data_IF_460151230690
#
_entry.id   IF_460151230690
#
_cell.length_a   1.000
_cell.length_b   1.000
_cell.length_c   1.000
_cell.angle_alpha   90.00
_cell.angle_beta   90.00
_cell.angle_gamma   90.00
#
_symmetry.space_group_name_H-M   'P 1'
#
loop_
_entity.id
_entity.type
_entity.pdbx_description
1 polymer ?
#
# COMPACT_ATOMS: atom_id res chain seq x y z
N UNK A 1 1.17 11.06 -14.90
CA UNK A 1 1.16 9.56 -14.54
C UNK A 1 -0.36 8.77 -14.35
N UNK A 2 -0.56 7.63 -14.47
CA UNK A 2 -1.65 7.16 -14.70
C UNK A 2 -2.41 6.97 -12.79
N UNK A 3 -3.26 8.16 -12.88
CA UNK A 3 -4.14 8.24 -11.95
C UNK A 3 -5.28 7.62 -12.12
N UNK A 4 -6.08 6.65 -11.25
CA UNK A 4 -6.64 6.13 -11.71
C UNK A 4 -8.56 6.70 -11.02
N UNK A 5 -8.16 7.26 -9.73
CA UNK A 5 -9.51 7.72 -8.76
C UNK A 5 -8.63 8.83 -7.76
N UNK A 6 -9.35 9.38 -7.32
CA UNK A 6 -9.42 10.55 -5.80
C UNK A 6 -10.07 10.40 -5.22
N UNK A 7 -9.85 10.11 -4.05
CA UNK A 7 -10.65 10.04 -2.83
C UNK A 7 -10.22 11.59 -2.21
N UNK A 8 -11.28 12.40 -2.14
CA UNK A 8 -11.27 13.64 -1.82
C UNK A 8 -11.02 13.79 -0.78
N UNK A 9 -11.52 13.09 0.84
CA UNK A 9 -11.00 13.44 1.90
C UNK A 9 -11.03 11.75 2.79
N UNK A 10 -9.50 11.36 3.28
CA UNK A 10 -9.80 10.67 4.35
C UNK A 10 -9.64 10.41 5.71
N UNK A 11 -10.14 10.33 6.55
CA UNK A 11 -9.80 10.70 7.72
C UNK A 11 -8.95 9.20 8.52
N UNK A 12 -8.68 8.31 7.85
CA UNK A 12 -8.07 6.71 8.08
C UNK A 12 -6.81 6.43 7.08
N UNK A 13 -6.55 7.01 6.17
CA UNK A 13 -5.54 6.33 5.32
C UNK A 13 -4.22 7.12 5.79
N UNK A 14 -3.92 8.60 6.07
CA UNK A 14 -3.02 8.94 7.02
C UNK A 14 -2.92 8.75 8.33
N UNK A 15 -2.18 8.43 8.82
CA UNK A 15 -2.34 8.34 10.55
C UNK A 15 -1.95 10.01 10.81
N UNK A 16 -3.14 10.46 11.76
CA UNK A 16 -3.10 11.48 12.23
C UNK A 16 -3.21 12.61 11.41
N UNK A 17 -3.51 12.24 10.15
CA UNK A 17 -3.81 13.82 9.34
C UNK A 17 -5.05 13.58 8.60
N UNK A 18 -5.85 14.49 8.10
CA UNK A 18 -6.92 14.62 7.29
C UNK A 18 -6.27 14.84 5.80
N UNK A 19 -6.62 13.68 5.09
CA UNK A 19 -6.02 13.43 4.01
C UNK A 19 -6.82 13.38 2.47
N UNK A 20 -5.86 13.53 1.38
CA UNK A 20 -6.77 13.08 0.60
C UNK A 20 -6.02 11.65 0.07
N UNK A 21 -6.74 11.16 -1.25
CA UNK A 21 -5.98 9.68 -1.60
C UNK A 21 -6.39 9.98 -2.79
N UNK A 22 -4.72 9.43 -3.54
CA UNK A 22 -4.45 9.46 -4.81
C UNK A 22 -4.30 7.96 -5.22
N UNK A 23 -5.12 6.93 -6.34
CA UNK A 23 -5.11 5.81 -6.73
C UNK A 23 -4.15 5.92 -7.84
N UNK A 24 -3.62 4.80 -7.61
CA UNK A 24 -2.46 4.60 -9.17
C UNK A 24 -3.40 3.44 -9.63
N UNK A 25 -2.95 3.67 -11.00
CA UNK A 25 -3.34 2.51 -12.11
C UNK A 25 -2.26 1.70 -12.50
N UNK A 26 -2.58 -0.01 -12.56
CA UNK A 26 -1.20 -0.73 -12.43
C UNK A 26 -0.45 -1.30 -11.39
N UNK A 27 -0.87 -2.11 -11.73
CA UNK A 27 0.57 -3.39 -10.01
C UNK A 27 1.16 -4.04 -11.12
N UNK A 28 2.11 -4.47 -10.21
CA UNK A 28 3.02 -5.53 -10.93
C UNK A 28 3.02 -7.36 -9.80
N UNK A 29 1.50 -7.00 -9.32
CA UNK A 29 1.60 -8.11 -8.60
C UNK A 29 -0.02 -8.43 -8.75
N UNK A 30 -0.35 -10.02 -8.76
CA UNK A 30 -1.80 -10.19 -8.88
C UNK A 30 -2.49 -10.92 -7.56
N UNK A 31 -2.03 -10.57 -6.55
CA UNK A 31 -2.65 -10.83 -5.20
C UNK A 31 -4.46 -10.99 -5.19
N UNK A 32 -4.77 -12.90 -5.29
CA UNK A 32 -5.79 -13.26 -5.29
C UNK A 32 -6.75 -12.53 -4.52
N UNK A 33 -6.83 -12.19 -3.49
CA UNK A 33 -7.30 -11.37 -2.63
C UNK A 33 -7.61 -9.64 -2.71
N UNK A 34 -6.97 -9.50 -3.92
CA UNK A 34 -6.74 -7.51 -4.16
C UNK A 34 -8.31 -7.40 -4.30
N UNK A 35 -8.72 -6.06 -3.32
CA UNK A 35 -10.18 -5.39 -3.36
C UNK A 35 -10.37 -4.68 -4.49
N UNK A 36 -9.17 -4.68 -5.13
CA UNK A 36 -8.96 -3.33 -6.27
C UNK A 36 -8.60 -3.94 -7.68
N UNK A 37 -9.65 -4.87 -8.00
CA UNK A 37 -9.12 -5.74 -9.82
C UNK A 37 -9.27 -4.37 -10.96
N UNK A 38 -9.81 -3.44 -10.71
CA UNK A 38 -10.07 -2.46 -11.97
C UNK A 38 -8.35 -1.47 -11.54
N UNK A 39 -8.06 -1.73 -10.39
CA UNK A 39 -6.82 -0.94 -10.24
C UNK A 39 -5.33 -1.66 -11.19
N UNK A 40 -5.59 -3.19 -11.10
CA UNK A 40 -4.82 -4.31 -11.28
C UNK A 40 -4.67 -4.85 -12.44
N UNK A 41 -5.78 -5.17 -13.24
CA UNK A 41 -6.24 -5.85 -14.50
C UNK A 41 -6.53 -4.96 -15.65
N UNK A 42 -5.35 -5.02 -16.25
CA UNK A 42 -5.73 -4.10 -17.92
C UNK A 42 -6.82 -4.20 -18.32
N UNK A 43 -8.12 -5.20 -18.45
CA UNK A 43 -8.87 -5.02 -18.77
C UNK A 43 -10.44 -5.04 -18.18
N UNK A 44 -9.93 -4.41 -16.90
CA UNK A 44 -10.48 -3.71 -16.29
C UNK A 44 -10.45 -2.11 -15.84
N UNK A 45 -9.54 -1.57 -16.56
CA UNK A 45 -9.02 -0.30 -16.47
C UNK A 45 -10.00 0.42 -17.02
N UNK A 46 -10.32 1.54 -15.65
CA UNK A 46 -11.35 2.78 -16.50
C UNK A 46 -10.52 3.81 -17.04
N UNK A 47 -11.19 5.08 -17.49
CA UNK A 47 -10.65 6.35 -17.33
C UNK A 47 -9.56 7.02 -16.70
N UNK A 48 -8.75 7.18 -16.84
CA UNK A 48 -7.67 8.31 -16.14
C UNK A 48 -8.16 9.64 -15.55
N UNK A 49 -8.19 10.26 -14.34
CA UNK A 49 -8.10 10.93 -14.07
C UNK A 49 -6.95 12.17 -14.89
N UNK A 50 -7.36 13.13 -14.93
CA UNK A 50 -6.48 13.94 -15.51
C UNK A 50 -5.39 14.84 -14.40
N UNK A 51 -3.86 14.49 -14.17
CA UNK A 51 -3.28 15.32 -12.94
C UNK A 51 -3.95 16.57 -13.31
N UNK A 52 -3.73 17.25 -14.24
CA UNK A 52 -4.17 18.90 -14.00
C UNK A 52 -5.73 19.02 -12.99
N UNK A 53 -6.93 18.20 -13.36
CA UNK A 53 -7.77 18.17 -12.57
C UNK A 53 -7.51 17.26 -10.68
N UNK A 54 -6.71 16.79 -10.59
CA UNK A 54 -6.63 16.34 -9.15
C UNK A 54 -5.32 17.61 -8.68
N UNK A 55 -5.04 18.19 -9.45
CA UNK A 55 -4.11 19.31 -8.61
C UNK A 55 -5.15 20.70 -8.56
N UNK A 56 -5.91 20.80 -9.29
CA UNK A 56 -7.15 22.01 -9.33
C UNK A 56 -8.06 21.48 -8.13
N UNK A 57 -8.02 20.26 -7.85
CA UNK A 57 -8.82 19.82 -6.81
C UNK A 57 -7.63 20.37 -5.64
N UNK A 58 -6.45 19.72 -5.26
CA UNK A 58 -5.66 19.89 -4.46
C UNK A 58 -5.44 21.45 -3.70
N UNK A 59 -5.84 22.24 -4.74
CA UNK A 59 -5.64 23.36 -4.07
C UNK A 59 -6.42 23.98 -3.87
N UNK A 60 -7.89 23.62 -3.79
CA UNK A 60 -9.14 24.12 -3.48
C UNK A 60 -9.08 23.28 -1.62
N UNK A 61 -8.18 22.81 -1.16
CA UNK A 61 -8.12 21.95 -0.45
C UNK A 61 -6.80 22.42 0.53
N UNK A 62 -6.13 23.61 0.38
CA UNK A 62 -4.86 23.94 1.28
C UNK A 62 -6.03 24.82 2.28
N UNK A 63 -5.48 24.56 3.19
CA UNK A 63 -5.24 24.59 4.32
C UNK A 63 -6.83 23.87 5.06
N UNK A 64 -7.12 23.03 4.50
CA UNK A 64 -8.51 22.41 4.74
C UNK A 64 -7.98 20.64 4.90
N UNK A 65 -6.95 20.28 4.18
CA UNK A 65 -6.32 18.96 4.52
C UNK A 65 -5.06 19.11 4.57
N UNK A 66 -4.27 18.15 5.34
CA UNK A 66 -2.79 17.93 5.78
C UNK A 66 -1.99 17.32 4.87
N UNK A 67 -2.77 16.17 4.13
CA UNK A 67 -1.31 15.59 3.33
C UNK A 67 -2.40 14.79 2.40
N UNK A 68 -1.74 14.48 1.08
CA UNK A 68 -2.16 12.97 0.18
C UNK A 68 -1.34 11.99 0.63
N UNK A 69 -2.50 10.72 0.15
CA UNK A 69 -1.73 9.65 0.25
C UNK A 69 -1.54 8.98 -1.00
N UNK A 70 -0.63 8.37 -1.23
CA UNK A 70 -0.53 8.05 -2.85
C UNK A 70 -0.03 6.78 -2.55
N UNK A 71 -1.57 5.84 -3.44
CA UNK A 71 -1.34 4.48 -3.00
C UNK A 71 -2.35 3.87 -4.60
N UNK A 72 -3.03 2.27 -4.81
CA UNK A 72 -3.54 2.08 -5.51
C UNK A 72 -3.23 1.05 -5.80
N UNK A 73 -2.74 0.94 -7.48
CA UNK A 73 -1.70 -0.58 -7.62
C UNK A 73 -0.57 -0.81 -6.91
N UNK A 74 0.58 -0.51 -7.58
CA UNK A 74 1.81 -0.25 -6.61
C UNK A 74 2.12 1.06 -7.80
N UNK A 75 2.26 2.29 -6.79
CA UNK A 75 2.77 3.57 -6.54
C UNK A 75 4.42 3.86 -7.31
N UNK A 76 5.21 2.87 -6.88
CA UNK A 76 6.67 2.74 -7.20
C UNK A 76 6.74 2.01 -8.65
N UNK A 77 5.68 1.80 -9.30
CA UNK A 77 6.23 1.31 -10.44
C UNK A 77 5.87 2.29 -11.99
N UNK A 78 5.55 3.39 -11.19
CA UNK A 78 5.04 4.66 -12.44
C UNK A 78 6.55 4.95 -12.43
N UNK A 79 7.30 5.58 -13.66
CA UNK A 79 8.13 6.44 -13.73
C UNK A 79 8.11 8.05 -13.01
N UNK A 80 6.56 8.86 -13.09
CA UNK A 80 6.33 9.52 -12.62
C UNK A 80 5.94 10.17 -11.25
N UNK A 81 6.31 9.13 -10.25
CA UNK A 81 6.13 9.32 -8.76
C UNK A 81 6.75 10.33 -8.44
N UNK A 82 7.88 10.45 -8.69
CA UNK A 82 8.45 11.72 -8.04
C UNK A 82 8.43 12.99 -8.15
N UNK A 83 8.03 13.01 -9.74
CA UNK A 83 7.65 14.35 -10.30
C UNK A 83 6.38 14.53 -9.45
N UNK A 84 5.23 13.76 -9.18
CA UNK A 84 3.62 14.13 -8.59
C UNK A 84 4.25 14.56 -7.22
N UNK A 85 5.25 13.69 -6.72
CA UNK A 85 5.32 14.08 -4.94
C UNK A 85 5.96 15.61 -4.87
N UNK A 86 7.02 15.60 -5.51
CA UNK A 86 7.46 17.03 -5.62
C UNK A 86 6.55 18.56 -5.74
N UNK A 87 5.56 17.87 -6.73
CA UNK A 87 4.07 18.98 -6.80
C UNK A 87 3.08 18.87 -5.74
N UNK A 88 3.07 17.94 -5.46
CA UNK A 88 2.29 17.72 -4.33
C UNK A 88 3.06 18.34 -3.36
N UNK A 89 4.35 17.98 -2.48
CA UNK A 89 5.16 19.42 -1.83
C UNK A 89 5.08 20.32 -1.73
N UNK A 90 5.46 20.87 -2.97
CA UNK A 90 5.07 22.03 -3.62
C UNK A 90 3.75 22.90 -3.06
N UNK A 91 2.95 22.38 -3.30
CA UNK A 91 1.51 22.82 -2.09
C UNK A 91 1.45 22.85 -0.74
N UNK A 92 2.74 22.87 0.02
CA UNK A 92 3.00 22.54 1.49
C UNK A 92 2.06 21.63 2.19
N UNK A 93 1.63 20.35 1.37
CA UNK A 93 1.48 19.40 1.46
C UNK A 93 1.82 17.57 2.04
N UNK A 94 2.17 16.97 3.14
CA UNK A 94 2.63 16.02 3.69
C UNK A 94 2.22 14.72 2.44
N UNK A 95 3.22 14.12 2.14
CA UNK A 95 2.96 12.37 1.24
C UNK A 95 3.35 11.32 2.27
N UNK A 96 2.11 10.77 2.28
CA UNK A 96 1.77 9.37 2.66
C UNK A 96 2.31 8.19 0.71
N UNK A 97 3.05 7.06 1.21
CA UNK A 97 2.97 6.48 0.12
C UNK A 97 2.96 5.36 0.63
N UNK A 98 2.11 4.56 -0.07
CA UNK A 98 1.42 3.02 0.30
C UNK A 98 2.53 2.32 -1.24
N UNK A 99 2.95 1.18 -0.46
CA UNK A 99 3.95 0.43 -1.67
C UNK A 99 4.10 -1.13 -1.46
N UNK A 100 3.71 -1.83 -2.38
CA UNK A 100 4.39 -3.60 -1.92
C UNK A 100 5.44 -3.96 -1.98
N UNK A 101 6.69 -2.97 -1.80
CA UNK A 101 7.65 -3.10 -2.09
C UNK A 101 9.02 -3.62 -2.87
N UNK A 102 8.40 -3.96 -3.63
CA UNK A 102 8.63 -4.83 -5.28
C UNK A 102 9.64 -3.87 -5.71
N UNK A 103 10.07 -2.44 -5.52
CA UNK A 103 10.81 -1.67 -6.26
C UNK A 103 11.94 -0.34 -5.08
N UNK A 104 13.23 -1.21 -4.71
CA UNK A 104 14.09 -0.85 -3.34
C UNK A 104 14.63 0.28 -4.16
N UNK A 105 14.93 0.21 -5.53
CA UNK A 105 15.64 1.57 -6.30
C UNK A 105 14.30 3.05 -6.28
N UNK A 106 13.50 2.72 -6.71
CA UNK A 106 12.84 3.65 -6.15
C UNK A 106 12.12 4.16 -5.35
N UNK A 107 12.29 3.11 -3.86
CA UNK A 107 12.17 3.60 -2.54
C UNK A 107 13.11 4.22 -2.13
N UNK A 108 14.66 3.74 -2.44
CA UNK A 108 15.77 4.18 -1.99
C UNK A 108 15.87 5.84 -2.62
N UNK A 109 15.78 5.79 -3.29
CA UNK A 109 15.48 7.32 -4.35
C UNK A 109 15.08 8.45 -3.43
N UNK A 110 13.52 7.88 -3.25
CA UNK A 110 12.29 8.63 -2.62
C UNK A 110 12.98 8.79 -0.83
N UNK A 111 13.34 7.82 -0.36
CA UNK A 111 13.70 8.12 0.97
C UNK A 111 15.31 9.03 1.20
N UNK A 112 16.22 8.63 0.31
CA UNK A 112 17.25 9.56 0.21
C UNK A 112 17.53 10.78 -0.08
N UNK A 113 16.50 11.30 -0.64
CA UNK A 113 15.64 12.32 -0.78
C UNK A 113 15.02 13.31 -0.42
N UNK A 114 14.35 12.94 0.97
CA UNK A 114 13.71 13.04 1.95
C UNK A 114 12.51 13.44 0.86
N UNK A 115 11.46 12.78 0.01
CA UNK A 115 10.10 13.25 -0.84
C UNK A 115 9.24 13.04 0.17
N UNK A 116 9.08 11.76 0.87
CA UNK A 116 8.20 11.87 1.53
C UNK A 116 7.71 12.27 3.62
N UNK A 117 6.93 11.71 3.60
CA UNK A 117 6.87 12.14 4.92
C UNK A 117 6.38 11.02 5.88
N UNK A 118 5.94 10.07 5.34
CA UNK A 118 5.07 8.59 5.69
C UNK A 118 5.24 8.07 4.83
N UNK A 119 6.00 6.16 5.37
CA UNK A 119 5.73 5.00 4.00
C UNK A 119 5.26 3.76 5.16
N UNK A 120 4.14 3.49 3.99
CA UNK A 120 3.09 2.22 4.70
C UNK A 120 3.71 1.07 3.74
N UNK A 121 4.19 -0.14 4.00
CA UNK A 121 4.77 -1.41 3.02
C UNK A 121 3.75 -1.97 3.21
N UNK A 122 3.22 -2.75 2.26
CA UNK A 122 2.11 -4.25 2.53
C UNK A 122 3.03 -5.06 1.87
N UNK A 123 3.41 -6.39 3.37
CA UNK A 123 4.11 -7.15 3.36
C UNK A 123 2.72 -8.38 3.00
N UNK A 124 2.95 -9.21 2.05
CA UNK A 124 1.85 -9.81 1.75
C UNK A 124 1.97 -11.62 2.41
N UNK A 125 3.26 -11.90 2.80
CA UNK A 125 3.05 -13.35 3.10
C UNK A 125 4.76 -13.26 3.71
N UNK A 126 4.62 -14.70 4.64
CA UNK A 126 6.35 -14.76 5.00
C UNK A 126 6.77 -15.23 3.63
N UNK A 127 8.42 -14.55 3.63
CA UNK A 127 8.97 -14.77 2.35
C UNK A 127 8.54 -15.80 1.34
N UNK A 128 9.24 -17.24 2.05
CA UNK A 128 8.79 -18.25 1.10
C UNK A 128 7.58 -18.77 0.54
N UNK A 129 6.43 -17.74 1.00
CA UNK A 129 5.15 -18.43 0.52
C UNK A 129 4.58 -17.01 -0.46
N UNK A 130 5.61 -15.67 -0.62
CA UNK A 130 5.19 -14.88 -0.96
C UNK A 130 4.71 -14.80 -2.43
N UNK A 131 5.28 -15.71 -3.12
CA UNK A 131 5.16 -15.46 -4.61
C UNK A 131 3.64 -16.21 -4.83
N UNK A 132 3.89 -17.00 -3.82
CA UNK A 132 2.14 -18.01 -4.09
C UNK A 132 1.11 -17.05 -4.10
N UNK A 133 1.06 -16.31 -2.74
CA UNK A 133 0.40 -15.00 -2.44
C UNK A 133 0.26 -13.91 -2.99
N UNK A 134 1.10 -13.18 -3.74
CA UNK A 134 0.79 -12.34 -4.66
C UNK A 134 0.59 -12.89 -6.19
N UNK A 135 0.58 -14.08 -6.43
CA UNK A 135 0.03 -14.15 -7.75
C UNK A 135 0.91 -14.51 -8.77
N UNK A 136 2.27 -14.45 -8.96
CA UNK A 136 2.97 -13.59 -9.30
C UNK A 136 4.97 -14.45 -9.04
N UNK A 137 5.70 -14.20 -9.98
CA UNK A 137 7.08 -14.44 -9.34
C UNK A 137 8.41 -12.97 -8.53
N UNK A 138 7.75 -13.44 -7.32
CA UNK A 138 8.38 -12.29 -6.47
C UNK A 138 9.93 -12.43 -6.38
N UNK A 139 10.81 -11.45 -6.71
CA UNK A 139 11.95 -11.17 -6.49
C UNK A 139 12.68 -10.74 -5.04
N UNK A 140 12.04 -12.10 -4.34
CA UNK A 140 12.34 -12.14 -2.52
C UNK A 140 13.73 -10.78 -1.97
N UNK A 141 14.38 -10.37 -2.78
CA UNK A 141 15.73 -9.80 -2.46
C UNK A 141 15.65 -8.16 -3.07
N UNK A 142 14.39 -8.45 -3.65
CA UNK A 142 14.13 -6.75 -3.70
C UNK A 142 13.45 -6.42 -2.55
N UNK A 143 12.18 -7.26 -2.18
CA UNK A 143 11.21 -7.24 -1.01
C UNK A 143 11.79 -7.19 0.17
N UNK A 144 13.76 -7.68 0.85
CA UNK A 144 14.02 -7.67 1.71
C UNK A 144 14.59 -6.53 1.94
N UNK A 145 15.61 -6.05 0.34
CA UNK A 145 15.94 -4.81 0.38
C UNK A 145 15.58 -3.40 0.50
N UNK A 146 13.77 -3.54 0.29
CA UNK A 146 12.89 -2.23 0.67
C UNK A 146 12.62 -2.22 2.12
N UNK A 147 12.21 -3.50 2.82
CA UNK A 147 12.28 -3.78 3.90
C UNK A 147 13.41 -2.73 4.82
N UNK A 148 15.15 -3.15 4.27
CA UNK A 148 16.06 -2.66 4.83
C UNK A 148 16.51 -1.38 5.12
N UNK A 149 15.97 -0.66 3.32
CA UNK A 149 15.48 0.59 3.42
C UNK A 149 14.62 1.25 4.31
N UNK A 150 13.65 0.96 4.72
CA UNK A 150 12.22 1.75 5.09
C UNK A 150 12.73 1.47 6.51
N UNK A 151 13.34 0.48 7.18
CA UNK A 151 13.73 0.40 9.03
C UNK A 151 14.35 1.21 9.19
N UNK A 152 15.76 1.81 8.27
CA UNK A 152 16.85 2.40 8.46
C UNK A 152 16.83 3.79 7.96
N UNK A 153 15.28 4.18 7.68
CA UNK A 153 14.90 5.37 7.27
C UNK A 153 14.84 6.05 8.55
N UNK A 154 14.44 7.64 8.77
CA UNK A 154 14.27 8.29 9.51
C UNK A 154 12.84 8.79 9.19
N UNK A 155 12.35 8.24 8.15
CA UNK A 155 10.95 8.73 7.85
C UNK A 155 10.01 7.72 8.74
N UNK A 156 8.94 8.56 8.80
CA UNK A 156 7.45 7.61 9.46
C UNK A 156 7.24 6.39 9.05
N UNK A 157 7.15 5.42 8.99
CA UNK A 157 6.74 4.09 8.69
C UNK A 157 5.74 3.19 8.99
N UNK A 158 5.12 2.18 8.70
CA UNK A 158 4.34 1.10 9.21
C UNK A 158 4.62 0.08 8.13
N UNK A 159 4.72 -1.14 8.53
CA UNK A 159 4.79 -2.15 8.25
C UNK A 159 3.46 -2.90 8.28
N UNK A 160 2.60 -3.42 7.18
CA UNK A 160 1.02 -3.76 7.46
C UNK A 160 1.16 -5.03 6.67
N UNK A 161 0.38 -6.07 6.86
CA UNK A 161 -0.11 -7.19 6.96
C UNK A 161 -1.98 -7.56 6.98
N UNK A 162 -2.30 -8.03 5.27
CA UNK A 162 -4.09 -8.13 5.43
C UNK A 162 -3.59 -9.46 5.55
N UNK A 163 -4.35 -9.92 7.13
CA UNK A 163 -4.07 -11.36 7.69
C UNK A 163 -5.59 -12.00 7.26
N UNK A 164 -5.50 -13.19 6.24
CA UNK A 164 -6.59 -14.09 5.76
C UNK A 164 -6.56 -15.19 6.66
N UNK A 165 -8.24 -15.49 6.91
CA UNK A 165 -8.02 -16.76 7.30
C UNK A 165 -7.91 -18.18 6.73
N UNK A 166 -7.21 -19.05 7.25
CA UNK A 166 -7.05 -19.94 6.46
C UNK A 166 -5.88 -20.06 5.13
N UNK A 167 -5.23 -18.98 5.24
CA UNK A 167 -4.04 -18.38 4.64
C UNK A 167 -2.60 -18.20 5.45
N UNK A 168 -2.55 -17.10 6.19
CA UNK A 168 -1.79 -16.93 7.07
C UNK A 168 -2.00 -17.20 8.76
N UNK A 169 -0.96 -18.09 9.14
CA UNK A 169 -0.98 -18.82 10.41
C UNK A 169 -0.35 -17.68 11.30
N UNK A 170 -0.28 -18.12 12.64
CA UNK A 170 0.65 -17.33 13.64
C UNK A 170 2.03 -17.47 13.35
N UNK A 171 2.69 -18.77 12.91
CA UNK A 171 3.82 -18.80 12.45
C UNK A 171 4.17 -18.20 11.46
N UNK A 172 3.74 -18.08 10.55
CA UNK A 172 3.85 -16.90 9.45
C UNK A 172 3.81 -15.33 9.94
N UNK A 173 3.25 -15.25 10.91
CA UNK A 173 2.96 -13.75 11.65
C UNK A 173 4.68 -13.76 12.60
N UNK A 174 4.66 -14.82 13.00
CA UNK A 174 5.96 -14.90 13.94
C UNK A 174 7.26 -14.65 12.49
N UNK A 175 7.19 -15.46 11.58
CA UNK A 175 8.23 -14.86 10.44
C UNK A 175 8.55 -13.94 10.11
N UNK A 176 7.43 -12.94 9.96
CA UNK A 176 7.09 -11.68 9.65
C UNK A 176 7.96 -10.91 10.63
N UNK A 177 7.17 -10.89 12.23
CA UNK A 177 7.93 -10.30 12.92
C UNK A 177 9.37 -10.45 13.32
N UNK A 178 9.77 -11.57 12.69
CA UNK A 178 11.54 -12.02 12.54
C UNK A 178 11.78 -10.95 11.94
N UNK A 179 11.54 -10.60 10.90
CA UNK A 179 12.42 -9.63 9.67
C UNK A 179 12.10 -8.09 10.27
N UNK A 180 10.62 -7.60 10.40
CA UNK A 180 10.53 -6.14 10.63
C UNK A 180 10.59 -5.83 12.09
N UNK A 181 10.35 -6.46 13.36
CA UNK A 181 9.95 -6.43 14.49
C UNK A 181 8.70 -6.75 14.60
N UNK A 182 8.09 -6.41 15.75
CA UNK A 182 6.55 -6.22 16.51
C UNK A 182 5.46 -5.29 16.20
N UNK A 183 6.64 -4.09 15.71
CA UNK A 183 5.82 -3.07 15.38
C UNK A 183 5.03 -3.17 13.68
N UNK A 184 4.33 -4.23 13.91
CA UNK A 184 2.95 -4.62 12.65
C UNK A 184 1.37 -4.06 12.84
N UNK A 185 1.24 -3.36 11.62
CA UNK A 185 -0.32 -3.20 11.66
C UNK A 185 -1.13 -4.57 10.51
N UNK A 186 -1.66 -4.89 11.96
CA UNK A 186 -2.45 -6.34 10.85
C UNK A 186 -4.29 -5.82 10.94
N UNK A 187 -4.09 -5.80 9.25
CA UNK A 187 -5.64 -5.79 9.21
C UNK A 187 -6.39 -6.91 8.93
N UNK A 188 -7.54 -6.68 8.99
CA UNK A 188 -8.20 -7.70 8.75
C UNK A 188 -9.15 -8.17 7.08
N UNK A 189 -8.82 -9.05 6.56
CA UNK A 189 -9.55 -9.63 5.40
C UNK A 189 -10.40 -8.96 5.07
N UNK A 190 -11.37 -8.53 4.42
CA UNK A 190 -12.91 -8.02 4.35
C UNK A 190 -13.20 -8.77 2.90
N UNK A 191 -14.09 -9.64 3.03
CA UNK A 191 -14.68 -10.24 1.26
C UNK A 191 -15.54 -9.36 0.91
N UNK A 192 -15.80 -8.33 -0.42
CA UNK A 192 -16.23 -7.89 -1.22
C UNK A 192 -17.12 -8.22 -1.80
N UNK A 193 -16.83 -8.86 -2.34
CA UNK A 193 -17.16 -9.80 -3.59
C UNK A 193 -16.55 -9.54 -5.22
N UNK A 194 -15.19 -8.72 -4.94
CA UNK A 194 -15.00 -8.12 -5.78
C UNK A 194 -13.37 -8.24 -5.37
N UNK A 195 -12.98 -10.11 -5.88
CA UNK A 195 -11.70 -9.86 -5.81
C UNK A 195 -10.77 -10.25 -7.38
N UNK A 196 -9.37 -10.36 -7.70
CA UNK A 196 -9.18 -11.13 -8.74
C UNK A 196 -9.02 -12.58 -8.59
N UNK A 197 -9.24 -13.18 -7.35
CA UNK A 197 -9.25 -15.29 -7.44
C UNK A 197 -10.71 -14.90 -7.08
N UNK A 198 -11.35 -16.32 -7.27
CA UNK A 198 -12.60 -16.79 -7.34
C UNK A 198 -12.71 -17.34 -5.77
N UNK A 199 -11.49 -17.89 -5.33
CA UNK A 199 -11.33 -18.24 -4.56
C UNK A 199 -11.65 -18.20 -2.67
N UNK A 200 -12.04 -16.81 -2.99
CA UNK A 200 -11.96 -16.00 -1.79
C UNK A 200 -13.55 -15.65 -1.13
N UNK A 201 -13.90 -16.02 -0.15
CA UNK A 201 -14.90 -15.90 0.45
C UNK A 201 -15.15 -15.42 2.01
N UNK A 202 -16.64 -15.03 2.49
CA UNK A 202 -16.52 -14.58 3.52
C UNK A 202 -16.05 -15.05 5.02
N UNK A 203 -15.69 -17.04 4.62
CA UNK A 203 -15.00 -17.56 5.54
C UNK A 203 -12.99 -17.63 5.70
N UNK A 204 -12.86 -16.56 4.73
CA UNK A 204 -11.34 -16.01 4.97
C UNK A 204 -11.36 -14.77 5.81
N UNK A 205 -12.60 -14.32 6.27
CA UNK A 205 -12.45 -13.24 7.38
C UNK A 205 -12.35 -13.77 8.56
N UNK A 206 -11.28 -13.19 9.27
CA UNK A 206 -11.26 -13.66 11.12
C UNK A 206 -12.33 -12.47 11.58
N UNK A 207 -13.40 -13.37 12.32
CA UNK A 207 -14.20 -12.77 13.35
C UNK A 207 -13.13 -11.65 14.51
N UNK A 208 -13.74 -10.73 15.27
CA UNK A 208 -13.31 -9.95 15.97
C UNK A 208 -12.11 -10.38 17.01
N UNK A 209 -12.84 -12.00 17.40
CA UNK A 209 -12.00 -12.71 18.47
C UNK A 209 -11.44 -13.46 18.16
N UNK A 210 -11.68 -13.85 17.09
CA UNK A 210 -10.35 -14.71 16.16
C UNK A 210 -9.11 -13.62 16.03
N UNK A 211 -9.68 -12.81 15.25
CA UNK A 211 -8.73 -11.18 15.21
C UNK A 211 -7.60 -10.56 16.39
N UNK A 212 -8.20 -10.89 17.54
CA UNK A 212 -7.74 -9.93 18.75
C UNK A 212 -6.56 -11.79 19.11
N UNK A 213 -7.42 -13.35 19.01
CA UNK A 213 -6.24 -13.84 19.29
C UNK A 213 -4.93 -14.17 18.15
N UNK A 214 -5.09 -13.62 17.32
CA UNK A 214 -4.25 -13.72 16.10
C UNK A 214 -3.10 -12.40 15.98
N UNK A 215 -3.64 -11.42 16.83
CA UNK A 215 -2.97 -10.37 17.28
C UNK A 215 -1.71 -10.80 18.56
N UNK A 216 -2.20 -11.56 19.24
CA UNK A 216 -1.64 -11.72 21.02
C UNK A 216 -1.06 -12.71 20.60
N UNK A 217 -1.19 -13.64 19.89
CA UNK A 217 -0.45 -14.97 20.07
C UNK A 217 1.17 -14.56 19.13
#
# INVERSE_FOLDING_TARGET
>A
MKIAAIQKLSLIDYPGMISSVIFTQGCNFLCGYCHNPSLVLPQSFGDFVLEADVFDFLKTRIGKIEGVVITGGEPTIQLDLVRLIKKIKALGLSVKLDTNGSNPGMLKKIIDNKLIDFIAMDLKAPLNKYSAICGVNVDIEKIKQSIFYIKNSDIEKQFRITAIKGIHSVEDLDSIKGIIGDNITLQNFKFSGKHIGNSFSKENEFSSKEMDEFRTA
#
